data_IF_879047704117
#
_entry.id   IF_879047704117
#
_cell.length_a   1.000
_cell.length_b   1.000
_cell.length_c   1.000
_cell.angle_alpha   90.00
_cell.angle_beta   90.00
_cell.angle_gamma   90.00
#
_symmetry.space_group_name_H-M   'P 1'
#
loop_
_entity.id
_entity.type
_entity.pdbx_description
1 polymer ?
#
# COMPACT_ATOMS: atom_id res chain seq x y z
N UNK A 1 -6.25 17.89 30.06
CA UNK A 1 -6.95 18.37 29.22
C UNK A 1 -6.62 17.96 27.57
N UNK A 2 -5.94 18.55 26.93
CA UNK A 2 -5.36 17.79 25.75
C UNK A 2 -5.00 16.46 25.33
N UNK A 3 -4.94 15.64 25.98
CA UNK A 3 -4.50 14.32 25.96
C UNK A 3 -6.10 13.31 26.10
N UNK A 4 -6.49 14.32 27.34
CA UNK A 4 -7.94 13.19 26.70
C UNK A 4 -8.91 13.76 25.97
N UNK A 5 -8.73 14.76 25.68
CA UNK A 5 -9.30 15.35 23.96
C UNK A 5 -8.98 14.84 22.89
N UNK A 6 -7.64 14.27 22.79
CA UNK A 6 -7.18 13.42 21.64
C UNK A 6 -7.47 12.16 21.82
N UNK A 7 -7.36 11.65 22.76
CA UNK A 7 -8.08 10.11 22.94
C UNK A 7 -9.62 10.32 22.73
N UNK A 8 -10.34 11.08 23.17
CA UNK A 8 -11.77 11.13 22.88
C UNK A 8 -11.99 11.61 21.27
N UNK A 9 -11.21 11.50 20.41
CA UNK A 9 -11.39 11.53 18.77
C UNK A 9 -10.52 10.71 18.43
N UNK A 10 -9.90 9.91 19.02
CA UNK A 10 -8.87 8.77 18.45
C UNK A 10 -10.73 7.61 18.31
N UNK A 11 -11.05 7.82 19.59
CA UNK A 11 -12.26 6.91 20.19
C UNK A 11 -13.40 6.85 19.27
N UNK A 12 -13.52 8.49 19.00
CA UNK A 12 -15.01 8.79 17.67
C UNK A 12 -14.68 8.01 16.70
N UNK A 13 -13.52 8.59 15.94
CA UNK A 13 -13.32 8.13 14.90
C UNK A 13 -13.13 6.22 15.01
N UNK A 14 -12.32 5.92 15.51
CA UNK A 14 -12.45 4.39 15.87
C UNK A 14 -14.04 3.52 15.76
N UNK A 15 -14.93 4.24 16.62
CA UNK A 15 -16.43 4.47 16.69
C UNK A 15 -17.08 4.28 15.70
N UNK A 16 -16.79 5.61 15.01
CA UNK A 16 -17.45 5.61 13.43
C UNK A 16 -17.01 4.68 12.35
N UNK A 17 -16.14 4.26 12.28
CA UNK A 17 -15.30 3.29 11.30
C UNK A 17 -16.01 2.14 11.38
N UNK A 18 -16.39 1.58 12.55
CA UNK A 18 -17.19 0.74 12.96
C UNK A 18 -18.74 0.31 12.63
N UNK A 19 -19.24 1.68 12.43
CA UNK A 19 -20.55 2.12 12.45
C UNK A 19 -21.20 2.09 11.19
N UNK A 20 -19.94 2.49 10.06
CA UNK A 20 -19.93 2.15 8.23
C UNK A 20 -20.33 0.65 8.25
N UNK A 21 -21.61 0.29 8.00
CA UNK A 21 -21.66 -0.85 6.74
C UNK A 21 -20.92 -0.95 5.88
N UNK A 22 -20.24 -2.31 5.95
CA UNK A 22 -19.43 -2.62 5.06
C UNK A 22 -20.45 -3.08 4.04
N UNK A 23 -20.82 -2.66 2.49
CA UNK A 23 -21.54 -3.50 1.87
C UNK A 23 -20.22 -4.29 0.92
N UNK A 24 -20.71 -5.68 0.79
CA UNK A 24 -19.53 -6.54 0.07
C UNK A 24 -19.61 -5.56 -1.33
N UNK A 25 -18.61 -5.26 -1.98
CA UNK A 25 -18.11 -4.97 -3.01
C UNK A 25 -18.91 -6.00 -3.83
N UNK A 26 -19.42 -6.01 -4.69
CA UNK A 26 -20.32 -6.75 -5.69
C UNK A 26 -18.67 -7.49 -6.26
N UNK A 27 -18.59 -8.79 -6.22
CA UNK A 27 -17.50 -8.97 -6.23
C UNK A 27 -16.64 -9.00 -8.02
N UNK A 28 -15.51 -8.50 -7.99
CA UNK A 28 -14.64 -7.86 -8.86
C UNK A 28 -14.06 -9.22 -9.42
N UNK A 29 -14.79 -10.20 -9.55
CA UNK A 29 -14.86 -11.68 -10.16
C UNK A 29 -14.35 -11.64 -11.33
N UNK A 30 -15.10 -10.36 -12.73
CA UNK A 30 -14.62 -10.78 -13.61
C UNK A 30 -13.35 -9.63 -13.56
N UNK A 31 -12.77 -9.12 -13.10
CA UNK A 31 -11.26 -8.53 -13.06
C UNK A 31 -10.56 -9.48 -12.88
N UNK A 32 -11.03 -10.16 -11.32
CA UNK A 32 -10.17 -11.53 -11.11
C UNK A 32 -10.01 -12.60 -12.11
N UNK A 33 -11.10 -12.78 -12.92
CA UNK A 33 -10.82 -13.99 -13.98
C UNK A 33 -10.48 -13.09 -15.23
N UNK A 34 -10.65 -11.68 -15.48
CA UNK A 34 -9.59 -11.35 -16.54
C UNK A 34 -8.04 -11.48 -15.93
N UNK A 35 -7.58 -11.80 -15.36
CA UNK A 35 -6.15 -11.11 -14.96
C UNK A 35 -5.82 -12.60 -14.73
N UNK A 36 -7.08 -13.86 -14.24
CA UNK A 36 -6.18 -15.00 -14.20
C UNK A 36 -6.39 -15.41 -15.85
N UNK A 37 -6.75 -15.56 -16.36
CA UNK A 37 -7.10 -16.04 -17.32
C UNK A 37 -5.94 -15.44 -18.97
N UNK A 38 -5.90 -13.86 -18.54
CA UNK A 38 -5.45 -13.18 -19.92
C UNK A 38 -3.45 -12.93 -19.51
N UNK A 39 -2.88 -12.69 -18.32
CA UNK A 39 -1.86 -12.07 -17.72
C UNK A 39 -0.84 -12.53 -18.69
N UNK A 40 -0.75 -13.99 -19.00
CA UNK A 40 0.13 -14.74 -19.85
C UNK A 40 0.21 -14.11 -21.10
N UNK A 41 -0.84 -14.14 -21.66
CA UNK A 41 -0.87 -13.40 -23.13
C UNK A 41 -0.69 -11.96 -23.16
N UNK A 42 -1.15 -11.28 -22.03
CA UNK A 42 -0.79 -9.96 -22.18
C UNK A 42 0.23 -8.86 -21.74
N UNK A 43 1.20 -9.94 -20.56
CA UNK A 43 2.57 -9.33 -20.50
C UNK A 43 3.34 -10.29 -20.25
N UNK A 44 3.12 -11.70 -21.40
CA UNK A 44 4.28 -12.95 -21.49
C UNK A 44 5.05 -13.29 -20.06
N UNK A 45 4.31 -12.89 -18.87
CA UNK A 45 4.86 -13.38 -17.82
C UNK A 45 4.25 -14.95 -17.16
N UNK A 46 5.39 -15.88 -17.31
CA UNK A 46 3.99 -17.33 -16.21
C UNK A 46 3.67 -16.78 -15.10
N UNK A 47 3.88 -16.47 -14.55
CA UNK A 47 3.56 -16.15 -12.89
C UNK A 47 2.52 -14.66 -13.09
N UNK A 48 1.28 -15.10 -12.63
CA UNK A 48 0.17 -14.11 -12.27
C UNK A 48 0.51 -13.22 -11.56
N UNK A 49 1.23 -13.33 -10.48
CA UNK A 49 0.82 -12.26 -9.21
C UNK A 49 2.39 -11.71 -9.84
N UNK A 50 3.46 -12.13 -10.46
CA UNK A 50 4.26 -11.08 -11.12
C UNK A 50 3.99 -10.23 -12.36
N UNK A 51 3.41 -10.45 -13.26
CA UNK A 51 1.93 -10.07 -14.45
C UNK A 51 1.39 -8.62 -13.78
N UNK A 52 1.14 -9.04 -12.15
CA UNK A 52 0.40 -8.01 -11.43
C UNK A 52 1.21 -6.72 -11.39
N UNK A 53 2.17 -7.13 -10.16
CA UNK A 53 2.99 -6.29 -9.79
C UNK A 53 3.84 -5.79 -10.80
N UNK A 54 4.37 -6.04 -11.98
CA UNK A 54 5.26 -5.45 -12.59
C UNK A 54 4.84 -5.61 -14.29
N UNK A 55 3.45 -5.04 -14.42
CA UNK A 55 3.13 -5.10 -15.64
C UNK A 55 1.18 -4.17 -15.67
N UNK A 56 0.60 -4.98 -14.90
CA UNK A 56 -0.91 -4.18 -14.46
C UNK A 56 -1.07 -3.09 -13.10
N UNK A 57 0.00 -3.30 -12.77
CA UNK A 57 -0.10 -2.28 -11.31
C UNK A 57 1.56 -2.08 -11.23
N UNK A 58 2.43 -1.54 -12.09
CA UNK A 58 3.75 -1.10 -12.51
C UNK A 58 4.28 -0.39 -11.23
N UNK A 59 3.01 0.83 -11.71
CA UNK A 59 2.96 2.01 -10.59
C UNK A 59 3.33 2.07 -9.18
N UNK A 60 2.35 1.03 -8.81
CA UNK A 60 2.35 0.91 -7.09
C UNK A 60 3.78 0.35 -6.77
N UNK A 61 4.31 -0.79 -7.61
CA UNK A 61 5.59 -1.09 -6.95
C UNK A 61 6.63 -0.30 -7.55
N UNK A 62 6.63 0.47 -8.24
CA UNK A 62 7.75 1.32 -8.72
C UNK A 62 7.88 2.35 -7.71
N UNK A 63 6.62 2.86 -7.22
CA UNK A 63 6.42 4.20 -6.23
C UNK A 63 6.74 3.27 -4.56
N UNK A 64 6.75 2.38 -4.62
CA UNK A 64 7.45 1.11 -3.21
C UNK A 64 8.96 1.23 -2.95
N UNK A 65 9.28 0.56 -4.33
CA UNK A 65 10.73 0.93 -4.31
C UNK A 65 11.40 2.11 -4.48
N UNK A 66 10.73 3.16 -4.81
CA UNK A 66 11.32 4.10 -4.83
C UNK A 66 11.24 4.85 -3.28
N UNK A 67 10.34 4.92 -2.58
CA UNK A 67 10.08 4.82 -0.99
C UNK A 67 10.86 4.38 -0.36
N UNK A 68 11.51 3.28 -0.83
CA UNK A 68 12.09 2.19 0.13
C UNK A 68 13.68 3.07 -0.26
N UNK A 69 14.29 3.45 -1.48
CA UNK A 69 15.36 3.96 -1.54
C UNK A 69 15.09 5.47 -1.13
N UNK A 70 14.37 6.44 -1.34
CA UNK A 70 14.75 7.55 -0.78
C UNK A 70 14.47 7.26 1.30
N UNK A 71 13.24 6.29 1.44
CA UNK A 71 13.99 6.10 3.27
C UNK A 71 15.13 5.40 3.70
N UNK A 72 16.08 5.13 2.95
CA UNK A 72 17.57 4.36 2.77
C UNK A 72 18.50 5.55 2.51
N UNK A 73 18.68 6.25 1.62
CA UNK A 73 18.94 7.09 1.29
C UNK A 73 18.98 8.34 2.63
N UNK A 74 17.32 8.39 3.06
CA UNK A 74 17.65 9.49 4.32
C UNK A 74 18.01 9.14 5.73
N UNK A 75 18.27 7.68 5.72
CA UNK A 75 18.74 6.92 6.72
C UNK A 75 20.49 7.33 6.58
N UNK A 76 20.94 6.91 5.71
CA UNK A 76 22.45 7.02 5.68
C UNK A 76 22.49 8.59 5.74
N UNK A 77 22.02 9.38 5.05
CA UNK A 77 22.41 11.05 5.32
C UNK A 77 22.31 11.17 7.13
N UNK A 78 21.54 10.96 7.42
CA UNK A 78 20.66 11.58 8.90
C UNK A 78 21.83 10.71 9.65
N UNK A 79 21.91 9.44 9.59
CA UNK A 79 22.87 8.64 10.47
C UNK A 79 24.17 9.04 10.82
N UNK A 80 24.84 9.57 9.77
CA UNK A 80 26.43 10.42 9.52
C UNK A 80 26.53 11.08 10.41
N UNK A 81 25.69 11.59 11.59
CA UNK A 81 26.21 13.28 12.08
C UNK A 81 25.58 12.41 13.70
N UNK A 82 25.91 11.90 13.96
CA UNK A 82 26.52 11.17 15.48
C UNK A 82 28.13 11.20 15.93
N UNK A 83 29.10 11.91 15.59
CA UNK A 83 30.60 11.61 15.61
C UNK A 83 31.24 13.12 15.75
N UNK A 84 30.69 14.13 15.97
CA UNK A 84 31.34 15.50 16.40
C UNK A 84 30.55 16.22 17.80
N UNK A 85 31.70 16.76 18.23
CA UNK A 85 31.13 17.07 19.61
C UNK A 85 30.27 16.35 21.01
#
# INVERSE_FOLDING_TARGET
MRRIVTAAFIIGIFLLIISVNVIPLETSTDLFHYYINNFKADTGAENSVTAIYLNYRLFDTFFETLLLLVSVIGIIYFSRHEGDY
#
